data_IF_657326244181
#
_entry.id   IF_657326244181
#
_cell.length_a   1.000
_cell.length_b   1.000
_cell.length_c   1.000
_cell.angle_alpha   90.00
_cell.angle_beta   90.00
_cell.angle_gamma   90.00
#
_symmetry.space_group_name_H-M   'P 1'
#
loop_
_entity.id
_entity.type
_entity.pdbx_description
1 polymer ?
#
# COMPACT_ATOMS: atom_id res chain seq x y z
N UNK A 1 14.79 -5.68 5.94
CA UNK A 1 13.63 -6.33 6.15
C UNK A 1 12.72 -6.04 4.69
N UNK A 2 12.74 -6.94 3.87
CA UNK A 2 11.77 -6.84 2.81
C UNK A 2 10.29 -7.37 3.22
N UNK A 3 8.91 -7.13 2.48
CA UNK A 3 7.72 -7.60 2.38
C UNK A 3 7.74 -8.48 2.31
N UNK A 4 8.38 -9.02 1.29
CA UNK A 4 8.30 -10.77 1.57
C UNK A 4 8.32 -11.68 2.70
N UNK A 5 9.15 -10.75 3.62
CA UNK A 5 9.23 -11.35 5.19
C UNK A 5 7.65 -11.82 5.74
N UNK A 6 6.65 -10.39 5.61
CA UNK A 6 5.27 -10.75 5.78
C UNK A 6 4.74 -11.99 4.82
N UNK A 7 4.21 -11.31 3.94
CA UNK A 7 3.87 -11.66 2.73
C UNK A 7 3.99 -12.60 2.08
N UNK A 8 3.20 -13.09 1.21
CA UNK A 8 4.12 -14.16 -0.02
C UNK A 8 4.11 -13.56 -1.03
N UNK A 9 5.24 -13.38 -2.13
CA UNK A 9 5.65 -13.08 -2.84
C UNK A 9 4.44 -13.40 -4.40
N UNK A 10 4.63 -14.95 -3.89
CA UNK A 10 3.09 -15.36 -5.23
C UNK A 10 1.89 -14.58 -4.89
N UNK A 11 1.78 -14.23 -3.65
CA UNK A 11 0.46 -13.41 -3.97
C UNK A 11 0.60 -11.60 -4.35
N UNK A 12 1.66 -10.91 -3.81
CA UNK A 12 2.03 -9.56 -4.16
C UNK A 12 2.07 -9.91 -5.88
N UNK A 13 2.86 -10.78 -6.56
CA UNK A 13 3.18 -10.66 -7.55
C UNK A 13 1.60 -11.00 -8.35
N UNK A 14 0.57 -11.92 -8.32
CA UNK A 14 -0.70 -12.05 -8.41
C UNK A 14 -1.53 -10.52 -8.00
N UNK A 15 -1.38 -9.99 -7.69
CA UNK A 15 -1.63 -8.65 -6.95
C UNK A 15 -1.27 -7.52 -8.40
N UNK A 16 -0.12 -7.39 -8.46
CA UNK A 16 1.04 -6.66 -9.47
C UNK A 16 0.10 -6.94 -10.84
N UNK A 17 0.15 -7.78 -11.27
CA UNK A 17 -0.59 -8.37 -12.66
C UNK A 17 -1.74 -7.88 -12.58
N UNK A 18 -2.91 -8.30 -11.42
CA UNK A 18 -4.02 -7.80 -11.81
C UNK A 18 -4.66 -6.50 -12.10
N UNK A 19 -3.31 -6.00 -11.43
CA UNK A 19 -3.09 -4.39 -11.63
C UNK A 19 -2.97 -3.40 -12.33
N UNK A 20 -1.87 -4.04 -13.29
CA UNK A 20 -0.85 -3.80 -14.37
C UNK A 20 -1.65 -3.17 -15.53
N UNK A 21 -3.07 -3.86 -15.89
CA UNK A 21 -3.81 -3.08 -16.86
C UNK A 21 -5.24 -2.96 -16.33
N UNK A 22 -5.53 -2.20 -15.47
CA UNK A 22 -6.82 -1.93 -15.31
C UNK A 22 -6.25 -0.48 -13.82
N UNK A 23 -7.12 0.48 -13.59
CA UNK A 23 -7.18 1.23 -12.67
C UNK A 23 -6.96 0.89 -10.92
N UNK A 24 -5.78 0.97 -10.59
CA UNK A 24 -5.06 0.37 -9.35
C UNK A 24 -6.20 0.77 -8.20
N UNK A 25 -6.49 -0.62 -7.80
CA UNK A 25 -7.48 -0.15 -6.59
C UNK A 25 -6.39 -0.81 -5.03
N UNK A 26 -6.23 0.29 -3.88
CA UNK A 26 -5.81 0.27 -3.07
C UNK A 26 -6.42 -1.48 -2.21
N UNK A 27 -7.72 -1.34 -2.20
CA UNK A 27 -8.44 -2.37 -0.90
C UNK A 27 -8.55 -3.42 -1.85
N UNK A 28 -8.48 -3.74 -2.75
CA UNK A 28 -8.82 -5.27 -3.49
C UNK A 28 -7.36 -5.43 -3.66
N UNK A 29 -6.19 -4.85 -3.64
CA UNK A 29 -4.88 -4.96 -3.52
C UNK A 29 -4.22 -5.37 -2.45
N UNK A 30 -4.78 -4.80 -1.29
CA UNK A 30 -4.55 -5.08 0.16
C UNK A 30 -5.25 -6.60 0.44
N UNK A 31 -6.70 -6.68 0.10
CA UNK A 31 -7.01 -7.90 0.23
C UNK A 31 -6.73 -9.01 -0.61
N UNK A 32 -6.08 -9.02 -1.81
CA UNK A 32 -4.88 -9.90 -2.24
C UNK A 32 -4.27 -10.52 -2.38
N UNK A 33 -3.28 -9.27 -1.69
CA UNK A 33 -1.47 -9.40 -0.89
C UNK A 33 -1.95 -10.17 0.56
N UNK A 34 -3.11 -10.53 1.32
CA UNK A 34 -3.37 -10.83 2.63
C UNK A 34 -3.08 -10.15 3.70
N UNK A 35 -3.29 -8.85 3.56
CA UNK A 35 -2.68 -7.98 4.35
C UNK A 35 -4.42 -7.40 5.20
N UNK A 36 -5.26 -7.65 4.67
CA UNK A 36 -6.65 -7.52 5.64
C UNK A 36 -7.17 -8.57 6.67
N UNK A 37 -6.24 -9.85 6.40
CA UNK A 37 -6.43 -10.90 7.56
C UNK A 37 -5.22 -10.57 8.50
N UNK A 38 -4.17 -9.75 8.13
CA UNK A 38 -3.17 -9.48 9.18
C UNK A 38 -3.71 -8.76 10.78
N UNK A 39 -2.81 -9.04 11.42
CA UNK A 39 -2.61 -8.38 12.82
C UNK A 39 -2.38 -6.53 12.68
N UNK A 40 -2.68 -5.70 13.41
CA UNK A 40 -2.44 -4.16 13.71
C UNK A 40 -0.97 -4.40 13.81
N UNK A 41 -0.55 -5.32 14.00
CA UNK A 41 1.20 -4.71 14.20
C UNK A 41 1.90 -5.49 12.92
N UNK A 42 1.28 -6.45 12.44
CA UNK A 42 1.83 -6.80 11.29
C UNK A 42 1.49 -5.56 10.09
N UNK A 43 0.09 -5.03 10.00
CA UNK A 43 -0.17 -3.88 9.47
C UNK A 43 0.97 -3.07 9.39
N UNK A 44 1.48 -2.43 10.94
CA UNK A 44 2.37 -1.32 11.11
C UNK A 44 3.80 -1.69 10.59
N UNK A 45 4.40 -2.95 10.62
CA UNK A 45 5.34 -3.08 9.82
C UNK A 45 5.08 -2.87 8.42
N UNK A 46 4.09 -3.09 7.99
CA UNK A 46 4.00 -2.77 6.53
C UNK A 46 4.26 -1.71 5.87
N UNK A 47 3.22 -0.84 7.14
CA UNK A 47 3.59 0.23 6.76
C UNK A 47 4.81 0.96 6.85
N UNK A 48 5.94 0.55 7.93
CA UNK A 48 6.72 0.67 7.62
C UNK A 48 7.95 0.42 7.02
N UNK A 49 7.70 -0.19 6.42
CA UNK A 49 8.24 -0.25 4.59
C UNK A 49 7.75 0.24 3.73
N UNK A 50 6.77 0.68 3.67
CA UNK A 50 6.68 1.71 2.35
C UNK A 50 6.85 3.24 2.95
N UNK A 51 6.55 3.59 4.56
CA UNK A 51 7.05 4.82 5.17
C UNK A 51 8.92 4.81 4.70
N UNK A 52 9.35 4.80 3.86
CA UNK A 52 10.47 5.00 3.27
C UNK A 52 11.68 5.86 3.81
N UNK A 53 11.32 7.34 4.37
CA UNK A 53 11.93 8.57 4.83
C UNK A 53 11.83 8.48 6.17
N UNK A 54 10.78 7.24 6.89
CA UNK A 54 10.48 7.04 8.29
C UNK A 54 9.64 8.37 9.20
N UNK A 55 9.01 9.31 8.16
CA UNK A 55 8.18 10.51 8.86
C UNK A 55 7.39 9.89 9.85
N UNK A 56 6.83 8.37 9.67
CA UNK A 56 5.81 8.22 10.20
C UNK A 56 4.21 7.94 9.16
N UNK A 57 4.29 8.81 7.99
CA UNK A 57 3.38 8.88 7.26
C UNK A 57 4.14 8.24 5.51
N UNK A 58 2.56 8.13 4.88
CA UNK A 58 3.08 8.35 3.59
C UNK A 58 2.43 9.30 2.76
N UNK A 59 3.79 9.51 2.46
CA UNK A 59 3.09 10.86 1.30
C UNK A 59 2.88 10.70 -0.40
N UNK A 60 2.36 11.54 -0.69
CA UNK A 60 2.13 11.01 -2.14
C UNK A 60 3.55 10.52 -3.16
N UNK A 61 4.26 11.62 -3.06
CA UNK A 61 5.63 11.01 -3.30
C UNK A 61 5.92 9.32 -3.05
N UNK A 62 5.72 9.08 -2.05
CA UNK A 62 6.20 7.59 -1.72
C UNK A 62 5.04 6.84 -2.08
N UNK A 63 3.71 6.78 -1.57
CA UNK A 63 2.16 6.22 -2.64
C UNK A 63 2.53 6.09 -4.17
N UNK A 64 3.17 6.91 -4.85
CA UNK A 64 3.00 6.88 -6.11
C UNK A 64 4.38 5.43 -6.65
N UNK A 65 5.32 5.64 -5.29
CA UNK A 65 6.38 4.14 -5.62
C UNK A 65 6.21 3.07 -4.53
N UNK A 66 4.63 3.09 -3.99
CA UNK A 66 4.04 1.85 -2.97
C UNK A 66 4.24 0.49 -3.41
N UNK A 67 3.82 0.39 -4.77
CA UNK A 67 4.01 -0.81 -5.41
C UNK A 67 5.90 -1.62 -5.39
N UNK A 68 6.36 -0.75 -5.76
CA UNK A 68 8.13 -1.12 -5.69
C UNK A 68 8.33 -1.56 -4.33
N UNK A 69 7.77 -1.12 -2.98
CA UNK A 69 7.81 -1.72 -1.61
C UNK A 69 7.42 -2.64 -1.62
N UNK A 70 6.53 -3.33 -2.25
CA UNK A 70 5.95 -4.57 -2.15
C UNK A 70 6.72 -5.65 -2.74
N UNK A 71 7.27 -5.47 -4.61
CA UNK A 71 7.93 -5.54 -5.35
C UNK A 71 8.80 -4.92 -6.42
N UNK A 72 10.22 -5.44 -6.36
CA UNK A 72 10.47 -4.62 -7.18
C UNK A 72 10.26 -4.82 -8.54
N UNK A 73 9.17 -5.39 -9.06
CA UNK A 73 8.40 -6.09 -10.34
C UNK A 73 7.12 -5.00 -10.42
N UNK A 74 7.03 -4.02 -9.04
CA UNK A 74 6.14 -3.22 -8.73
C UNK A 74 5.97 -1.85 -9.91
N UNK A 75 5.23 -1.56 -10.63
CA UNK A 75 5.29 -0.44 -11.43
C UNK A 75 4.90 1.09 -10.52
N UNK A 76 5.29 1.72 -11.55
CA UNK A 76 4.66 3.23 -10.38
C UNK A 76 3.49 3.29 -10.99
N UNK A 77 2.79 3.74 -9.92
CA UNK A 77 1.47 4.33 -9.91
C UNK A 77 1.29 5.76 -11.00
N UNK A 78 0.53 5.85 -12.08
CA UNK A 78 -0.32 6.99 -12.34
C UNK A 78 -0.54 8.57 -10.89
N UNK A 79 -0.50 9.86 -11.62
CA UNK A 79 -0.30 10.89 -10.74
C UNK A 79 -1.90 10.48 -10.28
N UNK A 80 -2.97 10.47 -11.40
CA UNK A 80 -4.58 10.34 -11.29
C UNK A 80 -4.41 8.44 -10.14
N UNK A 81 -4.24 7.75 -10.33
CA UNK A 81 -4.04 6.63 -8.90
C UNK A 81 -3.64 6.82 -7.96
N UNK A 82 -2.33 7.77 -7.66
CA UNK A 82 -1.86 7.94 -6.48
C UNK A 82 -2.89 8.50 -5.85
N UNK A 83 -3.28 9.91 -6.44
CA UNK A 83 -4.49 10.66 -6.01
C UNK A 83 -5.54 10.04 -5.41
N UNK A 84 -6.03 8.81 -6.47
CA UNK A 84 -7.65 8.36 -6.09
C UNK A 84 -7.20 7.43 -4.77
N UNK A 85 -5.66 6.84 -4.78
CA UNK A 85 -5.56 5.88 -3.57
C UNK A 85 -5.56 6.94 -2.39
N UNK A 86 -4.39 8.23 -2.34
CA UNK A 86 -4.52 9.25 -1.47
C UNK A 86 -6.21 9.76 -0.85
N UNK A 87 -6.68 10.04 -1.75
CA UNK A 87 -8.52 10.36 -1.52
C UNK A 87 -9.24 9.30 -0.88
N UNK A 88 -9.25 7.85 -0.82
CA UNK A 88 -9.80 7.30 -0.72
C UNK A 88 -8.95 6.55 0.98
N UNK A 89 -7.97 6.95 0.47
CA UNK A 89 -6.99 6.70 2.14
C UNK A 89 -7.14 7.60 3.75
N UNK A 90 -6.47 8.65 3.26
CA UNK A 90 -6.24 9.73 3.93
C UNK A 90 -8.19 10.70 4.20
N UNK A 91 -8.67 10.27 5.31
CA UNK A 91 -9.96 10.39 6.14
C UNK A 91 -9.57 12.20 6.54
N UNK A 92 -8.34 12.63 6.97
CA UNK A 92 -8.72 13.49 8.07
C UNK A 92 -7.83 14.96 7.01
N UNK A 93 -7.92 14.38 6.08
CA UNK A 93 -7.31 15.29 4.62
C UNK A 93 -6.26 16.60 4.78
N UNK A 94 -5.16 15.68 5.54
CA UNK A 94 -3.95 16.22 5.78
C UNK A 94 -2.72 16.12 4.37
N UNK A 95 -3.28 15.36 3.33
CA UNK A 95 -2.63 15.06 2.07
C UNK A 95 -1.57 14.07 2.24
N UNK A 96 -1.45 12.85 3.44
CA UNK A 96 -1.14 11.77 3.55
C UNK A 96 -1.77 10.75 3.99
N UNK A 97 -0.96 9.51 4.54
CA UNK A 97 -1.60 8.55 5.22
C UNK A 97 -1.07 8.54 5.82
N UNK A 98 -1.51 8.42 7.63
CA UNK A 98 -1.10 7.82 9.15
C UNK A 98 -1.39 6.68 9.52
N UNK A 99 -0.56 5.49 9.97
CA UNK A 99 -0.85 4.15 10.41
C UNK A 99 -2.21 4.09 10.88
N UNK A 100 -3.31 4.88 11.60
CA UNK A 100 -4.22 4.60 11.64
C UNK A 100 -5.79 4.48 10.44
N UNK A 101 -4.85 5.55 9.51
CA UNK A 101 -5.87 5.14 8.27
C UNK A 101 -5.33 4.19 7.00
N UNK A 102 -3.95 3.99 7.44
CA UNK A 102 -3.38 2.73 6.91
C UNK A 102 -4.74 1.51 7.71
N UNK A 103 -4.02 1.41 8.40
CA UNK A 103 -5.13 0.27 9.48
C UNK A 103 -6.84 0.37 8.80
N UNK A 104 -7.40 1.44 9.29
CA UNK A 104 -8.56 1.46 8.42
C UNK A 104 -9.22 0.90 6.73
N UNK A 105 -7.84 1.28 6.02
CA UNK A 105 -7.89 0.93 5.05
C UNK A 105 -7.69 -0.47 4.23
N UNK A 106 -6.92 -1.15 5.30
CA UNK A 106 -6.44 -2.32 4.94
C UNK A 106 -7.96 -3.29 5.72
N UNK A 107 -8.15 -3.17 6.81
CA UNK A 107 -9.26 -3.45 7.32
C UNK A 107 -10.86 -3.21 7.35
N UNK A 108 -11.30 -2.20 6.25
CA UNK A 108 -12.06 -1.62 5.43
C UNK A 108 -12.92 -2.72 4.45
#
# INVERSE_FOLDING_TARGET
>A
MSMTDLLKAEEIKKALEAFAAETFNPKKFFEMVGLTAMSAENVKKVFRVLDVDGSGFIEEDELKYVLKGFSQEGRDLTDDETKAFLKAADKDGDGKIGIDEFEVLVHE
#
